data_IF_141716264207
#
_entry.id   IF_141716264207
#
_cell.length_a   1.000
_cell.length_b   1.000
_cell.length_c   1.000
_cell.angle_alpha   90.00
_cell.angle_beta   90.00
_cell.angle_gamma   90.00
#
_symmetry.space_group_name_H-M   'P 1'
#
loop_
_entity.id
_entity.type
_entity.pdbx_description
1 polymer ?
#
# COMPACT_ATOMS: atom_id res chain seq x y z
N UNK A 1 -15.60 11.61 -5.59
CA UNK A 1 -15.52 10.93 -4.25
C UNK A 1 -14.03 11.76 -4.18
N UNK A 2 -13.70 11.64 -2.34
CA UNK A 2 -12.54 12.12 -1.58
C UNK A 2 -12.34 11.86 -0.64
N UNK A 3 -11.35 11.83 0.16
CA UNK A 3 -11.07 11.51 1.45
C UNK A 3 -11.15 12.21 2.30
N UNK A 4 -11.67 11.69 3.71
CA UNK A 4 -12.07 12.74 5.01
C UNK A 4 -11.36 12.01 5.94
N UNK A 5 -11.37 12.96 6.80
CA UNK A 5 -11.44 12.00 8.42
C UNK A 5 -12.44 12.35 9.21
N UNK A 6 -12.97 11.55 10.47
CA UNK A 6 -14.37 11.43 10.96
C UNK A 6 -14.13 13.33 11.22
N UNK A 7 -13.22 13.66 12.23
CA UNK A 7 -12.48 14.96 12.61
C UNK A 7 -11.79 15.50 11.62
N UNK A 8 -12.36 16.46 10.65
CA UNK A 8 -11.58 17.59 9.88
C UNK A 8 -10.20 17.95 10.56
N UNK A 9 -9.33 17.79 10.03
CA UNK A 9 -7.88 17.78 10.68
C UNK A 9 -7.41 17.25 12.15
N UNK A 10 -8.05 15.97 12.44
CA UNK A 10 -7.85 15.52 13.61
C UNK A 10 -6.74 14.28 12.62
N UNK A 11 -5.20 14.74 12.81
CA UNK A 11 -4.70 13.51 12.12
C UNK A 11 -4.80 12.28 12.87
N UNK A 12 -4.74 11.88 14.04
CA UNK A 12 -5.20 10.33 14.59
C UNK A 12 -6.54 9.71 13.53
N UNK A 13 -7.24 10.20 13.07
CA UNK A 13 -8.37 9.60 12.03
C UNK A 13 -7.46 9.18 11.03
N UNK A 14 -8.15 7.74 10.82
CA UNK A 14 -8.29 7.43 9.43
C UNK A 14 -8.98 8.48 8.63
N UNK A 15 -7.93 8.22 7.12
CA UNK A 15 -8.57 8.49 5.96
C UNK A 15 -9.80 7.82 5.78
N UNK A 16 -10.82 8.06 5.23
CA UNK A 16 -12.10 7.48 4.86
C UNK A 16 -12.36 7.95 3.32
N UNK A 17 -13.03 7.19 2.60
CA UNK A 17 -13.02 7.54 0.75
C UNK A 17 -14.91 7.48 1.32
N UNK A 18 -14.87 8.37 1.03
CA UNK A 18 -16.74 9.46 0.61
C UNK A 18 -16.19 9.58 -0.55
N UNK A 19 -17.68 9.13 -0.98
CA UNK A 19 -18.59 9.17 -1.82
C UNK A 19 -19.78 10.30 -1.75
N UNK A 20 -19.46 11.26 -2.44
CA UNK A 20 -20.98 12.39 -2.62
C UNK A 20 -22.06 12.10 -3.59
N UNK A 21 -22.94 11.86 -3.34
CA UNK A 21 -24.34 12.20 -4.25
C UNK A 21 -24.44 13.88 -4.54
N UNK A 22 -23.83 14.32 -5.52
CA UNK A 22 -24.25 15.70 -5.79
C UNK A 22 -25.77 16.15 -5.94
N UNK A 23 -26.67 15.08 -6.51
CA UNK A 23 -28.05 15.04 -6.39
C UNK A 23 -28.70 15.15 -5.31
N UNK A 24 -28.84 14.31 -4.65
CA UNK A 24 -29.37 13.73 -3.46
C UNK A 24 -28.35 14.38 -2.14
N UNK A 25 -27.17 15.29 -2.22
CA UNK A 25 -26.30 15.88 -1.43
C UNK A 25 -26.21 14.11 -0.30
N UNK A 26 -25.88 13.32 -0.54
CA UNK A 26 -25.92 12.32 0.15
C UNK A 26 -23.81 11.96 0.31
N UNK A 27 -23.36 12.03 1.59
CA UNK A 27 -22.15 11.39 1.89
C UNK A 27 -22.40 10.14 2.03
N UNK A 28 -21.73 9.03 1.46
CA UNK A 28 -22.08 7.56 1.52
C UNK A 28 -19.81 6.99 2.05
N UNK A 29 -20.13 6.86 2.83
CA UNK A 29 -18.78 5.94 3.42
C UNK A 29 -18.82 4.87 2.60
N UNK A 30 -17.56 4.43 2.03
CA UNK A 30 -17.46 3.16 1.44
C UNK A 30 -16.29 2.40 1.91
N UNK A 31 -15.62 2.94 2.67
CA UNK A 31 -14.17 2.29 3.60
C UNK A 31 -15.04 2.46 4.65
N UNK A 32 -15.99 2.16 5.55
CA UNK A 32 -16.43 2.23 7.55
C UNK A 32 -15.66 1.68 7.62
N UNK A 33 -15.82 -0.06 7.00
CA UNK A 33 -15.05 -1.54 7.92
C UNK A 33 -13.94 -1.22 7.35
N UNK A 34 -12.76 -0.38 7.37
CA UNK A 34 -11.14 -0.49 6.78
C UNK A 34 -10.49 -0.14 8.05
N UNK A 35 -10.29 -0.61 8.76
CA UNK A 35 -9.28 -0.25 9.83
C UNK A 35 -7.95 0.86 9.14
N UNK A 36 -7.85 1.16 8.33
CA UNK A 36 -6.91 1.40 7.96
C UNK A 36 -7.20 2.67 6.85
N UNK A 37 -6.07 3.92 6.30
CA UNK A 37 -6.20 5.21 6.13
C UNK A 37 -5.99 4.57 4.57
N UNK A 38 -7.04 5.51 3.86
CA UNK A 38 -7.03 5.51 2.48
C UNK A 38 -5.85 6.46 1.87
N UNK A 39 -5.28 6.32 0.92
CA UNK A 39 -4.04 6.84 0.56
C UNK A 39 -4.53 7.92 -1.07
N UNK A 40 -4.55 7.18 -1.67
CA UNK A 40 -4.25 7.37 -3.48
C UNK A 40 -5.92 6.46 -3.94
N UNK A 41 -6.52 7.67 -4.18
CA UNK A 41 -8.19 6.92 -4.94
C UNK A 41 -8.46 7.50 -6.76
N UNK A 42 -8.46 6.10 -7.55
CA UNK A 42 -8.80 6.35 -8.96
C UNK A 42 -9.78 5.80 -9.29
N UNK A 43 -10.86 6.47 -10.15
CA UNK A 43 -11.81 6.06 -10.65
C UNK A 43 -11.80 4.85 -12.05
N UNK A 44 -12.38 3.90 -12.22
CA UNK A 44 -12.98 3.11 -13.05
C UNK A 44 -13.09 4.22 -14.21
N UNK A 45 -12.95 4.09 -15.74
CA UNK A 45 -13.62 4.59 -16.72
C UNK A 45 -14.88 4.35 -16.78
N UNK A 46 -15.86 3.09 -16.62
CA UNK A 46 -17.22 2.86 -16.60
C UNK A 46 -17.67 3.62 -15.17
N UNK A 47 -17.08 4.17 -14.38
CA UNK A 47 -17.41 5.22 -12.91
C UNK A 47 -17.84 3.61 -12.06
N UNK A 48 -18.01 2.66 -12.60
CA UNK A 48 -18.47 1.37 -11.09
C UNK A 48 -17.77 0.69 -10.28
N UNK A 49 -16.54 1.76 -9.97
CA UNK A 49 -16.00 1.13 -9.25
C UNK A 49 -14.39 2.37 -8.68
N UNK A 50 -13.88 2.28 -7.67
CA UNK A 50 -12.90 3.02 -7.31
C UNK A 50 -11.70 2.35 -7.42
N UNK A 51 -10.23 2.25 -7.72
CA UNK A 51 -9.21 1.61 -6.99
C UNK A 51 -8.84 2.59 -5.87
N UNK A 52 -8.03 1.89 -5.25
CA UNK A 52 -7.82 2.49 -3.55
C UNK A 52 -6.18 1.94 -3.16
N UNK A 53 -5.25 2.87 -2.68
CA UNK A 53 -4.44 2.47 -2.35
C UNK A 53 -4.40 2.82 -0.39
N UNK A 54 -3.92 2.09 0.31
CA UNK A 54 -3.98 1.77 1.76
C UNK A 54 -2.92 1.29 2.71
N UNK A 55 -2.75 1.90 3.73
CA UNK A 55 -1.49 1.32 4.51
C UNK A 55 -1.93 -0.10 5.32
N UNK A 56 -1.15 -1.50 5.46
CA UNK A 56 -0.95 -2.36 5.43
C UNK A 56 0.17 -2.94 6.10
N UNK A 57 -0.09 -3.28 7.49
CA UNK A 57 1.42 -3.83 8.13
C UNK A 57 2.78 -3.45 7.48
N UNK A 58 3.00 -2.29 7.82
CA UNK A 58 4.23 -1.11 7.04
C UNK A 58 4.32 -1.08 5.59
N UNK A 59 3.10 -1.44 4.92
CA UNK A 59 3.01 -1.08 3.32
C UNK A 59 2.43 -0.64 3.38
N UNK A 60 2.02 -0.53 1.66
CA UNK A 60 0.39 0.21 0.59
C UNK A 60 0.22 -0.64 -0.17
N UNK A 61 -0.98 -1.21 0.53
CA UNK A 61 -1.97 -2.32 -0.37
C UNK A 61 -2.70 -1.43 -1.94
N UNK A 62 -3.02 -2.31 -3.03
CA UNK A 62 -4.11 -2.12 -4.10
C UNK A 62 -5.18 -2.66 -3.74
N UNK A 63 -6.29 -2.45 -3.62
CA UNK A 63 -7.29 -2.89 -4.14
C UNK A 63 -8.78 -2.06 -5.08
N UNK A 64 -9.91 -2.68 -5.13
CA UNK A 64 -10.46 -2.07 -5.68
C UNK A 64 -11.91 -2.17 -4.70
N UNK A 65 -12.57 -1.23 -5.36
CA UNK A 65 -14.17 -1.36 -4.25
C UNK A 65 -15.43 -0.59 -5.00
N UNK A 66 -16.15 -1.56 -5.16
CA UNK A 66 -17.59 -1.18 -5.92
C UNK A 66 -18.46 -0.10 -5.20
N UNK A 67 -18.56 0.57 -6.07
CA UNK A 67 -19.39 1.67 -4.98
C UNK A 67 -21.01 1.65 -4.83
N UNK A 68 -21.61 0.52 -5.79
CA UNK A 68 -22.80 0.05 -5.35
C UNK A 68 -23.29 -0.89 -3.94
N UNK A 69 -22.18 -2.06 -3.80
CA UNK A 69 -22.09 -2.49 -3.17
C UNK A 69 -21.44 -2.40 -1.78
N UNK A 70 -20.52 -1.62 -1.41
CA UNK A 70 -19.70 -1.80 -0.86
C UNK A 70 -18.27 -2.51 -0.75
N UNK A 71 -18.25 -3.13 -2.23
CA UNK A 71 -17.46 -4.52 -1.61
C UNK A 71 -15.97 -3.97 -1.88
N UNK A 72 -15.00 -4.59 -1.39
CA UNK A 72 -13.72 -4.37 -1.24
C UNK A 72 -12.87 -5.87 -1.92
N UNK A 73 -12.08 -5.43 -3.09
CA UNK A 73 -11.15 -6.51 -3.83
C UNK A 73 -9.81 -6.38 -3.41
N UNK A 74 -9.06 -6.71 -3.04
CA UNK A 74 -7.50 -6.61 -2.71
C UNK A 74 -7.49 -7.60 -4.51
N UNK A 75 -6.20 -6.17 -4.69
CA UNK A 75 -5.85 -6.81 -6.27
C UNK A 75 -4.21 -6.92 -5.74
N UNK A 76 -3.69 -6.36 -4.83
CA UNK A 76 -2.28 -6.41 -4.25
C UNK A 76 -1.67 -5.96 -3.12
N UNK A 77 -0.86 -6.83 -1.95
CA UNK A 77 -0.44 -6.62 -1.24
C UNK A 77 0.96 -6.93 -1.06
N UNK A 78 1.78 -6.71 0.07
CA UNK A 78 3.01 -7.38 0.32
C UNK A 78 4.06 -6.23 -0.05
N UNK A 79 3.77 -5.08 -0.59
CA UNK A 79 4.47 -4.30 -1.40
C UNK A 79 4.10 -2.91 -1.26
N UNK A 80 5.11 -1.74 -1.35
CA UNK A 80 4.41 -0.30 -1.77
C UNK A 80 3.90 -0.08 -3.05
N UNK A 81 2.55 0.23 -2.94
CA UNK A 81 2.05 0.57 -4.26
C UNK A 81 1.86 2.09 -4.45
N UNK A 82 2.14 2.78 -5.68
CA UNK A 82 2.10 3.91 -5.82
C UNK A 82 1.43 4.82 -7.00
N UNK A 83 0.88 5.77 -7.08
CA UNK A 83 0.71 6.70 -8.46
C UNK A 83 0.26 5.75 -9.27
N UNK A 84 -1.17 4.64 -9.18
CA UNK A 84 -1.88 4.06 -9.61
C UNK A 84 -2.53 4.97 -10.88
N UNK A 85 -2.37 4.41 -11.90
CA UNK A 85 -2.90 4.65 -13.07
C UNK A 85 -4.02 3.68 -13.74
N UNK A 86 -4.87 4.05 -14.89
CA UNK A 86 -5.28 3.25 -15.97
C UNK A 86 -5.08 3.39 -17.24
N UNK A 87 -4.79 2.63 -18.12
CA UNK A 87 -4.26 2.66 -19.79
C UNK A 87 -6.15 3.07 -20.34
N UNK A 88 -6.37 4.02 -21.46
CA UNK A 88 -7.28 4.43 -22.15
C UNK A 88 -8.06 3.69 -22.69
N UNK A 89 -7.90 2.37 -22.90
CA UNK A 89 -8.96 0.80 -22.54
C UNK A 89 -9.58 0.55 -21.41
N UNK A 90 -8.95 0.71 -20.61
CA UNK A 90 -9.57 0.57 -18.86
C UNK A 90 -9.20 -1.16 -18.64
N UNK A 91 -8.12 -1.39 -19.54
CA UNK A 91 -7.75 -3.23 -19.32
C UNK A 91 -6.73 -2.80 -18.46
N UNK A 92 -5.50 -2.44 -18.30
CA UNK A 92 -4.75 -2.55 -17.42
C UNK A 92 -4.37 -1.59 -16.47
N UNK A 93 -4.13 -1.80 -15.27
CA UNK A 93 -3.34 -0.88 -14.07
C UNK A 93 -1.91 -0.44 -14.67
N UNK A 94 -1.52 0.62 -14.24
CA UNK A 94 -0.18 1.21 -14.28
C UNK A 94 0.13 1.75 -12.49
N UNK A 95 1.85 1.68 -12.47
CA UNK A 95 1.73 1.60 -10.93
C UNK A 95 3.06 1.32 -10.91
N UNK A 96 3.54 2.62 -9.57
CA UNK A 96 4.56 2.54 -8.81
C UNK A 96 4.81 0.78 -8.19
N UNK A 97 5.78 0.27 -7.75
CA UNK A 97 6.06 -0.74 -7.20
C UNK A 97 7.21 -1.00 -6.54
N UNK A 98 7.38 -0.74 -5.12
CA UNK A 98 8.94 -1.12 -4.32
C UNK A 98 8.93 -2.19 -3.36
N UNK A 99 9.76 -2.49 -2.98
CA UNK A 99 10.16 -3.24 -1.83
C UNK A 99 11.13 -2.70 -1.26
N UNK A 100 11.48 -3.01 0.22
CA UNK A 100 12.62 -2.81 1.32
C UNK A 100 13.88 -3.05 0.16
N UNK A 101 14.28 -4.07 -0.62
CA UNK A 101 15.18 -4.38 -1.50
C UNK A 101 14.80 -4.03 -2.79
N UNK A 102 14.10 -3.32 -3.38
CA UNK A 102 13.46 -2.81 -4.33
C UNK A 102 13.27 -1.58 -4.51
N UNK A 103 13.49 -0.27 -5.28
CA UNK A 103 13.53 0.71 -5.45
C UNK A 103 12.49 0.77 -6.57
N UNK A 104 11.36 1.87 -6.41
CA UNK A 104 10.10 2.41 -7.16
C UNK A 104 10.50 1.71 -8.51
N UNK A 105 9.87 0.90 -9.09
CA UNK A 105 9.94 0.89 -10.82
C UNK A 105 8.40 0.55 -11.35
N UNK A 106 8.31 0.82 -12.68
CA UNK A 106 6.59 0.86 -13.30
C UNK A 106 5.95 -0.26 -13.74
N UNK A 107 5.00 -1.03 -13.17
CA UNK A 107 4.55 -2.28 -13.28
C UNK A 107 3.33 -2.11 -14.04
N UNK A 108 2.59 -3.22 -14.89
CA UNK A 108 1.24 -2.92 -15.75
C UNK A 108 0.93 -4.35 -15.02
N UNK A 109 -0.53 -4.17 -14.56
CA UNK A 109 -1.28 -5.26 -13.85
C UNK A 109 -2.32 -5.31 -15.43
N UNK A 110 -1.98 -6.77 -16.39
CA UNK A 110 -3.56 -6.96 -16.73
C UNK A 110 -4.54 -7.23 -15.91
N UNK A 111 -6.22 -6.60 -16.14
CA UNK A 111 -6.77 -6.00 -15.07
C UNK A 111 -7.89 -7.78 -15.55
N UNK A 112 -7.76 -8.30 -16.60
CA UNK A 112 -8.28 -9.89 -16.93
C UNK A 112 -7.85 -10.94 -16.55
N UNK A 113 -6.33 -10.93 -17.29
CA UNK A 113 -5.70 -12.21 -16.84
C UNK A 113 -4.56 -12.17 -15.58
N UNK A 114 -4.91 -11.25 -14.68
CA UNK A 114 -4.04 -10.93 -13.63
C UNK A 114 -2.70 -11.05 -13.94
N UNK A 115 -1.71 -11.03 -15.06
CA UNK A 115 -0.94 -10.99 -15.47
C UNK A 115 0.00 -9.55 -14.90
N UNK A 116 0.94 -9.91 -14.00
CA UNK A 116 1.93 -8.43 -13.91
C UNK A 116 3.09 -8.39 -14.70
N UNK A 117 3.15 -7.14 -15.33
CA UNK A 117 5.04 -7.10 -15.92
C UNK A 117 5.40 -6.10 -15.19
N UNK A 118 6.69 -6.18 -15.12
CA UNK A 118 7.68 -4.76 -15.03
C UNK A 118 8.02 -4.37 -16.30
N UNK A 119 7.50 -3.10 -16.21
CA UNK A 119 7.63 -1.79 -17.55
C UNK A 119 9.05 -1.47 -17.67
N UNK A 120 10.16 -1.20 -16.66
CA UNK A 120 11.25 -0.45 -15.92
C UNK A 120 11.97 -1.32 -15.08
N UNK A 121 13.41 -1.24 -15.37
CA UNK A 121 14.27 -1.79 -14.78
C UNK A 121 16.06 -0.85 -14.54
N UNK A 122 15.67 0.74 -14.07
CA UNK A 122 16.52 1.90 -14.35
C UNK A 122 17.33 0.86 -13.13
N UNK A 123 17.49 0.65 -12.11
CA UNK A 123 18.60 0.50 -11.51
C UNK A 123 19.13 -0.96 -11.25
N UNK A 124 18.73 -2.07 -12.32
CA UNK A 124 19.00 -3.59 -12.71
C UNK A 124 20.46 -3.89 -12.29
N UNK A 125 21.08 -2.97 -13.24
CA UNK A 125 23.09 -2.75 -13.01
C UNK A 125 23.38 -2.57 -12.24
N UNK A 126 22.86 -1.60 -11.38
CA UNK A 126 23.22 -1.13 -9.99
C UNK A 126 23.13 -2.57 -9.02
N UNK A 127 21.49 -2.65 -8.91
CA UNK A 127 21.55 -3.40 -8.16
C UNK A 127 22.16 -5.42 -8.09
N UNK A 128 22.52 -5.51 -9.61
CA UNK A 128 23.00 -6.89 -9.98
C UNK A 128 24.41 -6.95 -9.09
N UNK A 129 25.16 -5.63 -8.41
CA UNK A 129 26.46 -5.90 -7.88
C UNK A 129 26.16 -5.58 -6.33
N UNK A 130 25.00 -5.19 -5.52
CA UNK A 130 25.06 -5.56 -4.31
C UNK A 130 24.01 -6.66 -4.00
N UNK A 131 24.30 -7.10 -2.49
CA UNK A 131 23.38 -7.97 -2.00
C UNK A 131 22.37 -7.09 -0.90
N UNK A 132 21.07 -6.69 -1.77
CA UNK A 132 19.53 -6.64 -1.49
C UNK A 132 19.20 -7.38 -0.89
N UNK A 133 19.19 -7.68 0.52
CA UNK A 133 18.30 -8.76 1.47
C UNK A 133 17.22 -8.05 1.60
N UNK A 134 15.93 -9.30 1.40
CA UNK A 134 14.90 -8.99 2.07
C UNK A 134 14.62 -8.69 3.62
N UNK A 135 13.75 -8.28 3.48
CA UNK A 135 12.94 -8.11 5.12
C UNK A 135 12.19 -8.91 5.50
N UNK A 136 12.73 -9.74 7.12
CA UNK A 136 11.79 -10.20 7.25
C UNK A 136 10.89 -9.55 8.53
N UNK A 137 9.91 -10.22 8.28
CA UNK A 137 8.97 -9.68 8.94
C UNK A 137 8.36 -10.41 10.52
N UNK A 138 8.10 -9.83 11.34
CA UNK A 138 8.00 -10.60 13.30
C UNK A 138 7.10 -9.56 14.04
N UNK A 139 6.87 -10.20 14.53
CA UNK A 139 5.64 -9.67 15.60
C UNK A 139 6.06 -9.65 16.96
N UNK A 140 6.22 -8.84 18.36
CA UNK A 140 6.24 -9.08 19.22
C UNK A 140 5.66 -8.30 20.15
N UNK A 141 5.26 -8.88 21.49
CA UNK A 141 4.69 -8.13 22.43
C UNK A 141 5.20 -6.97 23.00
N UNK A 142 4.64 -5.76 22.98
CA UNK A 142 4.62 -4.29 23.37
C UNK A 142 3.83 -4.09 24.66
N UNK A 143 3.78 -2.95 24.70
CA UNK A 143 3.16 -2.24 26.23
C UNK A 143 1.84 -3.05 26.45
N UNK A 144 1.04 -3.77 27.23
CA UNK A 144 -0.17 -3.91 27.21
C UNK A 144 -0.80 -4.93 26.74
N UNK A 145 0.24 -5.91 25.92
CA UNK A 145 0.01 -7.36 25.26
C UNK A 145 0.16 -7.29 23.90
N UNK A 146 0.08 -5.74 23.78
CA UNK A 146 0.00 -5.61 22.12
C UNK A 146 0.85 -5.96 21.18
N UNK A 147 0.57 -6.18 20.00
CA UNK A 147 1.01 -7.34 19.01
C UNK A 147 1.39 -5.85 18.23
N UNK A 148 3.04 -6.17 18.44
CA UNK A 148 3.69 -4.68 17.60
C UNK A 148 4.48 -5.20 16.56
N UNK A 149 4.09 -5.09 15.11
CA UNK A 149 4.98 -5.36 13.84
C UNK A 149 6.07 -4.76 13.71
N UNK A 150 6.92 -5.41 13.34
CA UNK A 150 8.83 -5.29 12.99
C UNK A 150 9.03 -5.84 11.91
N UNK A 151 10.04 -4.89 11.25
CA UNK A 151 10.79 -5.57 9.69
C UNK A 151 12.35 -5.45 10.46
N UNK A 152 12.97 -6.93 10.47
CA UNK A 152 14.56 -7.35 10.67
C UNK A 152 15.16 -6.88 8.98
N UNK A 153 15.77 -5.90 8.78
CA UNK A 153 16.83 -6.16 7.54
C UNK A 153 18.10 -6.96 8.17
N UNK A 154 18.74 -8.31 7.56
CA UNK A 154 19.99 -8.97 8.02
C UNK A 154 21.20 -7.69 6.62
N UNK A 155 22.66 -7.61 7.49
CA UNK A 155 23.54 -7.09 6.86
C UNK A 155 23.63 -8.02 5.58
N UNK A 156 24.32 -7.08 4.36
CA UNK A 156 24.91 -8.21 3.27
C UNK A 156 25.62 -9.01 3.72
N UNK A 157 25.35 -10.53 3.10
CA UNK A 157 26.41 -11.62 3.13
C UNK A 157 26.07 -12.20 4.78
N UNK A 158 25.28 -11.90 4.79
CA UNK A 158 24.48 -12.83 6.68
C UNK A 158 24.96 -14.01 6.46
N UNK A 159 25.70 -14.24 8.05
CA UNK A 159 26.08 -15.67 8.16
C UNK A 159 25.65 -16.16 9.32
N UNK A 160 24.70 -17.09 9.43
CA UNK A 160 24.28 -17.04 10.72
C UNK A 160 24.74 -17.64 11.78
N UNK A 161 26.19 -18.51 11.66
CA UNK A 161 26.75 -18.54 12.82
C UNK A 161 27.90 -17.78 13.21
N UNK A 162 27.47 -15.99 12.88
CA UNK A 162 27.96 -15.00 13.50
C UNK A 162 27.50 -14.30 13.93
N UNK A 163 27.74 -13.23 14.89
CA UNK A 163 27.17 -12.43 15.80
C UNK A 163 27.49 -11.04 14.85
N UNK A 164 26.49 -10.40 15.02
CA UNK A 164 26.11 -8.82 14.28
C UNK A 164 25.75 -7.69 15.62
N UNK A 165 26.06 -6.66 15.05
CA UNK A 165 25.57 -5.39 16.24
C UNK A 165 23.91 -4.99 15.47
N UNK A 166 22.93 -5.32 16.06
CA UNK A 166 21.61 -4.65 15.83
C UNK A 166 21.25 -2.96 16.27
N UNK A 167 21.00 -2.51 15.03
CA UNK A 167 20.59 -0.82 15.05
C UNK A 167 19.31 -1.34 15.13
N UNK A 168 18.51 -0.61 16.44
CA UNK A 168 17.06 -0.53 15.95
C UNK A 168 16.77 1.05 15.95
N UNK A 169 15.77 0.86 14.61
CA UNK A 169 15.28 2.16 14.53
C UNK A 169 13.84 1.91 14.28
N UNK A 170 13.86 3.22 15.43
CA UNK A 170 11.87 3.38 15.94
C UNK A 170 11.75 4.20 14.76
N UNK A 171 10.35 4.69 14.08
CA UNK A 171 10.12 5.85 13.50
C UNK A 171 9.32 6.35 14.94
N UNK A 172 8.58 5.95 15.41
CA UNK A 172 7.75 6.20 15.90
C UNK A 172 5.69 6.34 15.63
N UNK A 173 4.84 6.94 16.06
CA UNK A 173 3.61 7.14 16.13
C UNK A 173 3.19 8.23 17.09
N UNK A 174 1.70 8.54 17.15
CA UNK A 174 0.70 8.45 15.83
C UNK A 174 0.94 9.00 14.29
N UNK A 175 2.10 10.33 14.48
CA UNK A 175 1.48 11.45 13.28
C UNK A 175 2.86 10.73 12.30
N UNK A 176 3.41 9.50 11.89
CA UNK A 176 4.57 9.50 10.77
C UNK A 176 4.69 7.99 10.47
N UNK A 177 3.57 6.97 11.10
CA UNK A 177 4.22 5.64 10.57
C UNK A 177 2.96 5.19 8.80
#
# INVERSE_FOLDING_TARGET
>A
AYRAMARPGFEADKYSLILYDRKNQKKINLTENLDRSVNEILWSHDSTSLYITFQEKGRISLARISHKNKKMERIMAGHYIGSPSLTPDGRKLIFLKQAINQPAEVFSLDLKTKKLNQLTRMNNKLLSKLEMNHAEEFWFEGAEGDKVHGFLVKPPFFDPSKKYPLVMLIHGGPQGA
#
